data_IF_681868555007
#
_entry.id   IF_681868555007
#
_cell.length_a   1.000
_cell.length_b   1.000
_cell.length_c   1.000
_cell.angle_alpha   90.00
_cell.angle_beta   90.00
_cell.angle_gamma   90.00
#
_symmetry.space_group_name_H-M   'P 1'
#
loop_
_entity.id
_entity.type
_entity.pdbx_description
1 polymer ?
#
# COMPACT_ATOMS: atom_id res chain seq x y z
N UNK A 1 70.36 -0.72 -3.44
CA UNK A 1 68.80 -0.75 -3.94
C UNK A 1 68.15 -1.16 -2.65
N UNK A 2 68.29 -2.33 -1.99
CA UNK A 2 67.47 -2.80 -0.25
C UNK A 2 66.99 -2.05 0.50
N UNK A 3 68.66 -1.56 0.96
CA UNK A 3 68.85 -1.11 1.85
C UNK A 3 68.26 0.38 1.85
N UNK A 4 67.75 1.12 0.72
CA UNK A 4 67.25 2.19 0.56
C UNK A 4 65.65 2.21 0.54
N UNK A 5 65.29 1.14 0.16
CA UNK A 5 63.53 0.27 0.37
C UNK A 5 63.56 -0.27 1.78
N UNK A 6 64.15 -0.78 2.50
CA UNK A 6 64.34 -0.84 4.02
C UNK A 6 64.33 0.43 4.89
N UNK A 7 64.77 1.64 4.74
CA UNK A 7 64.92 2.54 5.07
C UNK A 7 63.72 3.78 4.81
N UNK A 8 62.91 3.35 3.20
CA UNK A 8 61.56 4.01 3.17
C UNK A 8 60.69 3.27 3.50
N UNK A 9 60.44 1.88 4.09
CA UNK A 9 59.13 1.03 4.77
C UNK A 9 59.36 1.39 6.14
N UNK A 10 60.50 1.56 7.03
CA UNK A 10 60.46 2.13 8.10
C UNK A 10 60.20 3.30 8.99
N UNK A 11 60.34 4.18 7.71
CA UNK A 11 59.78 5.75 7.80
C UNK A 11 58.44 5.83 7.28
N UNK A 12 57.90 5.06 6.78
CA UNK A 12 56.32 5.07 6.58
C UNK A 12 55.81 4.19 7.46
N UNK A 13 56.57 3.06 7.98
CA UNK A 13 55.79 2.55 9.46
C UNK A 13 56.17 3.18 10.45
N UNK A 14 56.77 4.15 10.88
CA UNK A 14 56.96 5.42 11.68
C UNK A 14 55.45 6.10 11.82
N UNK A 15 55.85 6.44 10.51
CA UNK A 15 54.31 7.36 10.38
C UNK A 15 52.95 7.01 10.53
N UNK A 16 52.63 5.95 10.10
CA UNK A 16 51.80 5.00 10.27
C UNK A 16 51.41 4.74 11.90
N UNK A 17 52.45 4.70 12.53
CA UNK A 17 52.16 4.52 14.00
C UNK A 17 52.13 5.49 14.73
N UNK A 18 52.18 7.09 13.92
CA UNK A 18 52.59 8.35 14.72
C UNK A 18 53.46 8.79 15.36
N UNK A 19 54.96 7.74 15.30
CA UNK A 19 55.98 7.89 15.74
C UNK A 19 56.88 9.30 15.45
N UNK A 20 56.28 10.02 14.00
CA UNK A 20 56.75 11.39 13.58
C UNK A 20 55.84 12.41 13.65
N UNK A 21 54.75 12.03 14.70
CA UNK A 21 54.37 13.37 15.59
C UNK A 21 52.98 14.37 14.15
N UNK A 22 52.80 13.37 12.91
CA UNK A 22 51.65 14.11 12.01
C UNK A 22 50.52 12.36 12.02
N UNK A 23 49.31 12.93 12.46
CA UNK A 23 47.77 12.67 12.44
C UNK A 23 47.75 11.28 13.77
N UNK A 24 47.17 12.14 15.28
CA UNK A 24 46.90 11.07 15.83
C UNK A 24 45.68 10.45 15.45
N UNK A 25 44.71 9.53 16.54
CA UNK A 25 43.78 8.76 16.12
C UNK A 25 42.67 9.11 15.83
N UNK A 26 42.60 10.25 15.87
CA UNK A 26 41.37 11.68 15.68
C UNK A 26 41.35 11.56 14.02
N UNK A 27 41.84 10.91 13.27
CA UNK A 27 42.06 11.20 11.98
C UNK A 27 40.47 9.98 12.16
N UNK A 28 40.13 9.57 12.35
CA UNK A 28 39.16 8.29 11.97
C UNK A 28 37.77 9.31 12.24
N UNK A 29 37.59 10.50 12.86
CA UNK A 29 36.68 11.16 13.30
C UNK A 29 37.07 12.15 12.23
N UNK A 30 36.16 12.58 11.15
CA UNK A 30 35.90 13.45 10.61
C UNK A 30 34.72 14.64 10.77
N UNK A 31 34.65 15.52 11.94
CA UNK A 31 33.68 16.27 12.38
C UNK A 31 33.54 17.06 11.36
N UNK A 32 34.02 17.29 10.12
CA UNK A 32 34.42 18.39 9.07
C UNK A 32 33.19 18.14 8.08
N UNK A 33 32.77 16.19 8.17
CA UNK A 33 32.26 15.92 7.29
C UNK A 33 30.38 16.02 8.14
N UNK A 34 30.01 15.78 9.42
CA UNK A 34 29.17 16.25 9.79
C UNK A 34 28.85 17.88 9.51
N UNK A 35 29.65 18.78 9.56
CA UNK A 35 29.52 20.17 9.53
C UNK A 35 28.97 20.97 7.76
N UNK A 36 29.20 19.32 6.97
CA UNK A 36 28.46 19.86 5.82
C UNK A 36 27.41 19.08 5.09
N UNK A 37 26.78 18.31 6.13
CA UNK A 37 24.90 17.93 5.89
C UNK A 37 24.33 19.34 5.75
N UNK A 38 23.72 19.09 4.92
CA UNK A 38 22.59 19.92 4.57
C UNK A 38 21.33 19.47 6.04
N UNK A 39 21.14 20.95 6.82
CA UNK A 39 20.36 20.61 8.01
C UNK A 39 20.90 20.04 8.87
N UNK A 40 21.97 20.17 9.77
CA UNK A 40 22.73 19.75 10.67
C UNK A 40 21.58 19.71 12.12
N UNK A 41 21.26 20.87 11.84
CA UNK A 41 20.40 21.16 12.84
C UNK A 41 19.01 20.89 13.35
N UNK A 42 18.47 19.87 11.90
CA UNK A 42 17.56 18.70 12.17
C UNK A 42 17.71 17.90 12.98
N UNK A 43 18.76 17.09 12.91
CA UNK A 43 19.20 16.03 13.20
C UNK A 43 19.75 16.44 15.22
N UNK A 44 18.82 16.01 15.90
CA UNK A 44 18.63 16.01 17.10
C UNK A 44 19.39 14.44 18.02
N UNK A 45 20.67 14.20 18.33
CA UNK A 45 20.93 12.90 19.03
C UNK A 45 20.07 12.61 20.46
N UNK A 46 19.34 11.67 20.44
CA UNK A 46 18.61 11.22 21.44
C UNK A 46 19.36 10.56 23.05
N UNK A 47 19.15 10.87 23.69
CA UNK A 47 19.61 9.55 24.73
C UNK A 47 19.28 8.40 24.90
N UNK A 48 19.88 7.42 25.20
CA UNK A 48 19.63 6.15 24.95
C UNK A 48 18.16 5.97 25.56
N UNK A 49 17.89 6.68 26.93
CA UNK A 49 16.63 6.91 27.60
C UNK A 49 15.27 7.46 26.89
N UNK A 50 15.79 8.34 25.54
CA UNK A 50 14.48 8.99 24.87
C UNK A 50 14.07 7.96 23.68
N UNK A 51 15.09 7.07 23.26
CA UNK A 51 14.50 5.72 22.67
C UNK A 51 14.24 4.91 22.62
N UNK A 52 13.97 4.30 23.79
CA UNK A 52 13.05 3.73 24.89
C UNK A 52 11.62 4.19 25.15
N UNK A 53 11.80 5.32 25.19
CA UNK A 53 10.37 6.30 25.16
C UNK A 53 9.44 6.29 23.51
N UNK A 54 10.01 6.39 22.55
CA UNK A 54 9.50 6.53 21.40
C UNK A 54 8.96 5.04 20.94
N UNK A 55 9.47 4.21 21.61
CA UNK A 55 8.88 2.80 21.56
C UNK A 55 7.40 2.23 22.20
N UNK A 56 7.32 3.21 22.96
CA UNK A 56 6.56 2.47 24.13
C UNK A 56 5.46 3.98 23.18
N UNK A 57 5.27 4.49 22.91
CA UNK A 57 4.16 5.29 22.10
C UNK A 57 3.73 5.27 20.71
N UNK A 58 4.49 4.27 20.06
CA UNK A 58 4.26 3.18 18.83
C UNK A 58 2.49 2.91 18.91
N UNK A 59 1.57 3.73 18.94
CA UNK A 59 0.17 2.56 18.49
C UNK A 59 0.43 1.39 17.79
N UNK A 60 -0.21 0.50 18.59
CA UNK A 60 -0.24 -0.72 17.95
C UNK A 60 -1.11 -0.46 16.83
N UNK A 61 -0.65 -0.88 15.06
CA UNK A 61 -1.42 -1.44 14.26
C UNK A 61 -1.85 -2.51 13.84
N UNK A 62 -3.14 -2.94 13.59
CA UNK A 62 -3.20 -4.28 13.11
C UNK A 62 -3.32 -4.55 11.68
N UNK A 63 -2.14 -5.50 11.37
CA UNK A 63 -2.47 -6.13 10.01
C UNK A 63 -3.53 -6.80 9.36
N UNK A 64 -3.67 -6.49 8.30
CA UNK A 64 -4.79 -7.23 7.98
C UNK A 64 -4.09 -8.06 7.04
N UNK A 65 -4.56 -9.21 6.73
CA UNK A 65 -4.32 -10.15 5.35
C UNK A 65 -5.84 -10.64 4.84
N UNK A 66 -6.43 -10.31 3.57
CA UNK A 66 -7.07 -10.32 2.95
C UNK A 66 -7.06 -10.04 1.68
N UNK A 67 -8.70 -10.34 0.86
CA UNK A 67 -9.34 -11.22 1.18
C UNK A 67 -9.18 -12.76 0.71
N UNK A 68 -9.23 -13.32 1.61
CA UNK A 68 -9.44 -15.07 1.16
C UNK A 68 -10.45 -15.58 0.82
N UNK A 69 -10.28 -16.31 -0.69
CA UNK A 69 -11.63 -17.37 -0.62
C UNK A 69 -11.83 -18.39 -0.30
N UNK A 70 -12.72 -19.26 -0.21
CA UNK A 70 -13.56 -19.83 1.07
C UNK A 70 -12.42 -20.81 1.06
N UNK A 71 -11.67 -21.42 -0.16
CA UNK A 71 -10.84 -22.54 -0.30
C UNK A 71 -9.40 -22.45 0.53
N UNK A 72 -9.18 -20.59 0.64
CA UNK A 72 -7.63 -20.70 0.85
C UNK A 72 -7.60 -19.65 2.08
N UNK A 73 -8.66 -19.24 2.84
CA UNK A 73 -8.83 -18.94 4.26
C UNK A 73 -8.40 -20.09 5.28
N UNK A 74 -9.22 -21.25 5.32
CA UNK A 74 -8.67 -22.45 5.91
C UNK A 74 -7.13 -22.68 6.09
N UNK A 75 -6.26 -22.37 4.90
CA UNK A 75 -5.46 -22.99 5.22
C UNK A 75 -4.28 -21.45 5.25
N UNK A 76 -4.84 -20.05 5.27
CA UNK A 76 -4.04 -18.94 6.27
C UNK A 76 -4.45 -19.19 7.14
N UNK A 77 -5.15 -19.50 8.07
CA UNK A 77 -5.26 -19.47 9.41
C UNK A 77 -4.79 -20.72 9.78
N UNK A 78 -4.53 -21.63 9.17
CA UNK A 78 -3.54 -23.12 9.72
C UNK A 78 -1.98 -22.59 9.74
N UNK A 79 -1.56 -21.51 8.58
CA UNK A 79 -0.56 -20.92 8.55
C UNK A 79 -0.26 -20.43 9.29
N UNK A 80 -1.06 -19.33 10.12
CA UNK A 80 -0.81 -18.51 11.06
C UNK A 80 -0.73 -19.01 12.68
N UNK A 81 -1.92 -19.86 12.72
CA UNK A 81 -1.60 -20.77 13.86
C UNK A 81 -0.11 -21.53 14.50
N UNK A 82 0.44 -21.91 13.14
CA UNK A 82 1.48 -22.45 13.23
C UNK A 82 2.84 -21.65 13.33
N UNK A 83 2.68 -20.68 13.69
CA UNK A 83 3.55 -19.46 14.20
C UNK A 83 3.26 -19.51 15.64
N UNK A 84 2.48 -19.96 16.30
CA UNK A 84 1.90 -19.88 17.69
C UNK A 84 1.89 -18.28 18.15
N UNK A 85 1.24 -17.76 17.34
CA UNK A 85 0.22 -16.56 17.95
C UNK A 85 -0.94 -17.10 18.88
N UNK A 86 -0.65 -16.82 19.53
CA UNK A 86 -1.68 -16.77 20.47
C UNK A 86 -3.22 -16.50 20.58
N UNK A 87 -4.35 -16.99 20.77
CA UNK A 87 -5.64 -16.56 20.76
C UNK A 87 -5.93 -15.44 20.91
N UNK A 88 -6.40 -14.63 20.20
CA UNK A 88 -6.79 -12.58 20.90
C UNK A 88 -5.67 -11.73 20.60
N UNK A 89 -4.90 -12.19 19.77
CA UNK A 89 -3.68 -11.18 18.88
C UNK A 89 -3.97 -11.47 17.47
N UNK A 90 -4.90 -12.24 17.33
CA UNK A 90 -5.27 -12.10 15.90
C UNK A 90 -6.98 -12.94 15.83
N UNK A 91 -8.12 -12.47 14.56
CA UNK A 91 -9.07 -12.46 14.46
C UNK A 91 -9.29 -13.42 13.10
N UNK A 92 -10.37 -14.26 12.42
CA UNK A 92 -10.47 -14.52 11.57
C UNK A 92 -11.86 -13.65 11.10
N UNK A 93 -11.87 -12.54 9.96
CA UNK A 93 -13.05 -11.88 9.95
C UNK A 93 -13.50 -12.43 8.94
N UNK A 94 -14.90 -13.23 8.55
CA UNK A 94 -15.71 -13.70 7.57
C UNK A 94 -16.36 -12.74 7.22
N UNK A 95 -16.18 -11.89 5.95
CA UNK A 95 -17.43 -11.24 4.84
C UNK A 95 -18.14 -11.78 4.23
N UNK A 96 -19.05 -12.29 4.57
CA UNK A 96 -19.88 -12.30 3.22
C UNK A 96 -20.31 -11.47 2.42
N UNK A 97 -19.31 -11.04 1.21
CA UNK A 97 -19.22 -10.13 -0.19
C UNK A 97 -20.63 -11.50 -0.57
N UNK A 98 -21.82 -11.25 -0.79
CA UNK A 98 -22.60 -11.44 -1.35
C UNK A 98 -22.67 -10.64 -2.59
N UNK A 99 -21.91 -11.21 -3.64
CA UNK A 99 -21.58 -10.57 -4.70
C UNK A 99 -22.59 -9.48 -4.91
N UNK A 100 -22.46 -7.91 -5.61
CA UNK A 100 -23.27 -6.91 -5.86
C UNK A 100 -23.98 -7.52 -7.49
N UNK A 101 -25.53 -7.16 -7.54
CA UNK A 101 -25.35 -7.57 -8.72
C UNK A 101 -25.76 -6.04 -9.27
N UNK A 102 -25.71 -5.74 -9.73
CA UNK A 102 -25.95 -4.44 -11.08
C UNK A 102 -26.66 -4.63 -12.45
N UNK A 103 -27.84 -3.77 -12.11
CA UNK A 103 -28.47 -3.94 -13.87
C UNK A 103 -27.70 -2.98 -15.00
N UNK A 104 -27.16 -3.31 -15.75
CA UNK A 104 -26.26 -2.99 -16.84
C UNK A 104 -27.53 -3.02 -18.04
N UNK A 105 -27.26 -1.71 -18.48
CA UNK A 105 -27.79 -0.93 -20.05
C UNK A 105 -26.28 -0.88 -21.24
N UNK A 106 -26.45 -1.52 -22.35
CA UNK A 106 -25.40 -1.20 -22.60
C UNK A 106 -25.34 -2.42 -24.35
N UNK A 107 -24.57 -2.68 -25.20
CA UNK A 107 -22.97 -2.02 -25.05
C UNK A 107 -23.21 -0.74 -25.94
N UNK A 108 -22.79 0.40 -25.95
CA UNK A 108 -22.97 1.53 -26.65
C UNK A 108 -21.51 1.51 -27.68
N UNK A 109 -21.97 2.56 -28.73
CA UNK A 109 -21.08 2.87 -30.29
C UNK A 109 -20.06 3.67 -29.41
N UNK A 110 -20.28 4.95 -28.44
CA UNK A 110 -19.45 5.57 -28.36
C UNK A 110 -20.31 6.36 -27.03
N UNK A 111 -19.13 7.22 -26.29
CA UNK A 111 -20.09 7.68 -24.97
C UNK A 111 -20.54 8.91 -25.16
N UNK A 112 -21.14 9.80 -26.38
CA UNK A 112 -21.84 10.57 -26.62
C UNK A 112 -23.37 9.50 -26.94
N UNK A 113 -23.52 8.59 -27.21
CA UNK A 113 -24.77 7.47 -27.33
C UNK A 113 -24.92 7.18 -25.82
N UNK A 114 -24.18 6.91 -24.82
CA UNK A 114 -24.26 6.70 -23.40
C UNK A 114 -24.41 8.09 -23.05
N UNK A 115 -24.17 9.04 -22.94
CA UNK A 115 -24.89 10.31 -22.37
C UNK A 115 -26.28 10.65 -23.54
N UNK A 116 -26.64 10.51 -24.74
CA UNK A 116 -27.86 10.56 -25.44
C UNK A 116 -29.36 9.83 -25.03
N UNK A 117 -28.40 8.68 -24.34
CA UNK A 117 -29.71 7.28 -23.57
C UNK A 117 -29.63 8.29 -22.02
N UNK A 118 -28.63 8.03 -21.56
CA UNK A 118 -28.72 9.03 -19.85
C UNK A 118 -29.30 9.99 -19.94
N UNK A 119 -29.75 10.99 -20.62
CA UNK A 119 -30.85 12.01 -20.44
C UNK A 119 -32.38 11.73 -20.84
N UNK A 120 -32.31 10.33 -21.75
CA UNK A 120 -33.29 9.64 -22.10
C UNK A 120 -34.04 9.35 -21.21
N UNK A 121 -33.37 8.58 -20.25
CA UNK A 121 -33.79 7.50 -18.90
C UNK A 121 -33.68 8.56 -17.59
N UNK A 122 -33.12 9.66 -17.48
CA UNK A 122 -33.24 10.72 -16.56
C UNK A 122 -34.30 11.48 -16.73
N UNK A 123 -35.59 11.71 -18.25
CA UNK A 123 -36.63 12.16 -18.42
C UNK A 123 -37.77 11.27 -17.95
N UNK A 124 -37.31 9.81 -17.53
CA UNK A 124 -38.17 8.86 -17.28
C UNK A 124 -38.17 8.78 -15.37
N UNK A 125 -37.35 9.36 -15.02
CA UNK A 125 -36.76 9.84 -13.15
C UNK A 125 -36.44 8.31 -12.84
N UNK A 126 -35.51 7.72 -14.22
CA UNK A 126 -35.46 6.26 -13.55
C UNK A 126 -33.64 6.85 -13.18
N UNK A 127 -32.87 6.73 -11.67
CA UNK A 127 -31.28 6.61 -11.58
C UNK A 127 -31.05 5.73 -12.39
N UNK A 128 -29.80 6.62 -13.33
CA UNK A 128 -28.55 5.93 -14.11
C UNK A 128 -27.48 6.85 -13.84
N UNK A 129 -26.53 5.83 -13.86
CA UNK A 129 -25.25 6.34 -13.48
C UNK A 129 -24.24 5.93 -15.22
N UNK A 130 -23.23 6.82 -15.77
CA UNK A 130 -22.26 5.87 -16.77
C UNK A 130 -21.38 4.82 -15.87
N UNK A 131 -21.35 3.97 -16.76
CA UNK A 131 -20.35 3.17 -16.30
C UNK A 131 -19.42 2.99 -17.37
N UNK A 132 -17.76 3.37 -16.98
CA UNK A 132 -16.55 3.78 -17.78
C UNK A 132 -16.37 2.00 -18.53
N UNK A 133 -15.87 2.17 -19.09
CA UNK A 133 -15.44 1.05 -20.41
C UNK A 133 -14.83 0.11 -19.39
N UNK A 134 -15.18 -1.21 -19.45
CA UNK A 134 -14.67 -2.26 -18.58
C UNK A 134 -13.75 -3.94 -19.44
N UNK A 135 -13.36 -4.50 -18.98
CA UNK A 135 -12.71 -5.18 -20.10
C UNK A 135 -13.97 -6.08 -20.15
N UNK A 136 -14.85 -6.62 -19.33
CA UNK A 136 -15.94 -6.96 -20.02
C UNK A 136 -17.32 -6.75 -20.32
N UNK A 137 -17.48 -5.18 -20.38
CA UNK A 137 -18.61 -4.36 -20.76
C UNK A 137 -18.41 -3.85 -21.34
N UNK A 138 -19.02 -3.41 -22.61
CA UNK A 138 -18.46 -1.83 -23.35
C UNK A 138 -19.33 -0.48 -22.70
N UNK A 139 -19.11 0.68 -23.19
CA UNK A 139 -19.48 1.88 -22.84
C UNK A 139 -21.00 1.73 -22.36
N UNK A 140 -21.67 2.32 -21.40
CA UNK A 140 -22.88 1.44 -20.89
C UNK A 140 -23.53 2.47 -19.95
N UNK A 141 -25.14 2.32 -19.35
CA UNK A 141 -25.52 2.62 -18.08
C UNK A 141 -25.62 1.83 -17.39
N UNK A 142 -25.53 2.27 -15.82
CA UNK A 142 -25.69 1.33 -14.89
C UNK A 142 -27.11 1.63 -14.19
N UNK A 143 -28.07 1.04 -13.80
CA UNK A 143 -29.60 1.62 -13.30
C UNK A 143 -29.73 1.26 -12.03
N UNK A 144 -28.52 1.08 -11.28
CA UNK A 144 -28.84 0.72 -9.77
C UNK A 144 -27.71 -0.94 -9.03
N UNK A 145 -27.48 -1.09 -8.13
CA UNK A 145 -27.16 -2.00 -7.46
C UNK A 145 -27.60 -2.51 -6.42
N UNK A 146 -27.64 -4.05 -6.27
CA UNK A 146 -28.45 -4.95 -5.01
C UNK A 146 -27.98 -5.78 -4.99
N UNK A 147 -28.08 -6.28 -3.47
CA UNK A 147 -27.43 -7.32 -3.04
C UNK A 147 -27.40 -8.63 -3.32
N UNK A 148 -28.90 -8.88 -3.99
CA UNK A 148 -29.26 -10.36 -3.87
C UNK A 148 -29.93 -10.45 -5.58
N UNK A 149 -29.64 -11.43 -6.80
CA UNK A 149 -30.42 -11.56 -7.62
C UNK A 149 -31.76 -11.07 -7.68
N UNK A 150 -32.73 -12.11 -6.95
CA UNK A 150 -34.10 -11.82 -7.18
C UNK A 150 -34.43 -10.51 -7.03
N UNK A 151 -33.63 -9.51 -6.11
CA UNK A 151 -34.05 -8.08 -6.10
C UNK A 151 -33.53 -6.88 -7.06
N UNK A 152 -32.79 -7.86 -7.84
CA UNK A 152 -32.07 -7.21 -9.03
C UNK A 152 -33.10 -7.15 -10.63
N UNK A 153 -33.49 -8.28 -10.11
CA UNK A 153 -34.78 -9.13 -11.14
C UNK A 153 -36.23 -8.70 -11.25
N UNK A 154 -36.39 -8.14 -9.82
CA UNK A 154 -37.41 -7.90 -9.63
C UNK A 154 -37.48 -6.08 -9.76
N UNK A 155 -36.88 -5.57 -9.71
CA UNK A 155 -36.19 -3.64 -9.73
C UNK A 155 -36.25 -3.57 -11.57
N UNK A 156 -35.11 -4.93 -12.20
CA UNK A 156 -35.92 -4.92 -14.07
C UNK A 156 -37.14 -4.56 -14.12
N UNK A 157 -38.09 -5.81 -13.91
CA UNK A 157 -39.32 -6.07 -14.05
C UNK A 157 -39.97 -4.64 -14.15
N UNK A 158 -39.40 -3.97 -13.07
CA UNK A 158 -40.22 -2.61 -12.59
C UNK A 158 -39.82 -1.31 -13.46
N UNK A 159 -38.63 -1.57 -14.07
CA UNK A 159 -38.01 -1.06 -14.74
C UNK A 159 -38.42 -0.52 -16.59
N UNK A 160 -38.90 -2.18 -16.89
CA UNK A 160 -39.58 -2.43 -17.97
C UNK A 160 -40.90 -1.84 -18.14
N UNK A 161 -41.93 -1.88 -16.92
CA UNK A 161 -43.13 -1.31 -16.83
C UNK A 161 -43.00 0.41 -17.20
N UNK A 162 -42.27 1.35 -16.69
CA UNK A 162 -41.12 2.52 -16.72
C UNK A 162 -41.39 2.79 -18.28
N UNK A 163 -41.15 1.66 -19.49
CA UNK A 163 -40.72 1.59 -20.63
C UNK A 163 -39.07 1.88 -20.99
N UNK A 164 -38.21 1.60 -20.00
CA UNK A 164 -36.83 0.96 -20.10
C UNK A 164 -36.83 0.42 -20.65
N UNK A 165 -35.77 0.06 -21.90
CA UNK A 165 -35.54 -0.97 -22.48
C UNK A 165 -33.97 -1.58 -23.13
#
# INVERSE_FOLDING_TARGET
MVLVLLLANALLLAARHGWLGGAGPDADREPQRVARQLHPELVTVLPESAASGAQATATPRCLEAGPFGPNDAPTAERALRDTGLTAGLWEAVATDDRGRFMIYMGKYSDREAVLRKLEEIKRRQVPAEVLPEGREHGPGLHLGQYGARARAAAALAALHQRGVR
#
